data_IF_784292137343
#
_entry.id   IF_784292137343
#
_cell.length_a   1.000
_cell.length_b   1.000
_cell.length_c   1.000
_cell.angle_alpha   90.00
_cell.angle_beta   90.00
_cell.angle_gamma   90.00
#
_symmetry.space_group_name_H-M   'P 1'
#
loop_
_entity.id
_entity.type
_entity.pdbx_description
1 polymer ?
#
# COMPACT_ATOMS: atom_id res chain seq x y z
N UNK A 1 1.76 25.02 -7.60
CA UNK A 1 0.12 24.86 -6.91
C UNK A 1 0.12 24.44 -5.14
N UNK A 2 -0.45 25.80 -4.71
CA UNK A 2 -1.10 25.81 -3.53
C UNK A 2 -1.95 24.94 -3.42
N UNK A 3 -2.18 23.88 -2.75
CA UNK A 3 -3.37 23.37 -2.29
C UNK A 3 -4.13 23.90 -1.08
N UNK A 4 -5.28 24.36 -1.50
CA UNK A 4 -6.03 24.95 -0.12
C UNK A 4 -6.69 23.37 0.18
N UNK A 5 -6.42 22.99 1.31
CA UNK A 5 -6.40 22.10 2.45
C UNK A 5 -7.82 22.11 2.85
N UNK A 6 -8.81 23.17 2.17
CA UNK A 6 -10.00 23.40 3.79
C UNK A 6 -11.06 22.74 2.88
N UNK A 7 -10.83 21.63 1.51
CA UNK A 7 -12.03 21.11 1.21
C UNK A 7 -11.87 19.85 1.11
N UNK A 8 -12.84 18.92 1.61
CA UNK A 8 -13.06 17.51 1.07
C UNK A 8 -12.92 16.92 -0.30
N UNK A 9 -11.87 16.59 -1.20
CA UNK A 9 -11.67 16.64 -2.26
C UNK A 9 -10.88 15.22 -3.15
N UNK A 10 -11.21 14.88 -4.16
CA UNK A 10 -10.03 14.04 -4.61
C UNK A 10 -9.07 14.04 -4.68
N UNK A 11 -8.03 15.38 -4.85
CA UNK A 11 -6.39 15.72 -4.07
C UNK A 11 -6.98 15.36 -2.78
N UNK A 12 -7.28 16.22 -1.99
CA UNK A 12 -6.74 15.91 -0.25
C UNK A 12 -7.02 14.36 0.27
N UNK A 13 -8.04 13.33 -0.81
CA UNK A 13 -7.91 11.96 -0.39
C UNK A 13 -7.29 11.49 -0.79
N UNK A 14 -6.64 11.78 -2.14
CA UNK A 14 -5.18 11.25 -2.84
C UNK A 14 -3.60 11.69 -2.15
N UNK A 15 -3.73 12.73 -1.21
CA UNK A 15 -2.51 12.97 -0.40
C UNK A 15 -2.83 12.65 0.75
N UNK A 16 -3.89 12.52 1.63
CA UNK A 16 -3.86 11.45 2.77
C UNK A 16 -3.29 10.11 2.25
N UNK A 17 -3.65 9.78 1.42
CA UNK A 17 -3.16 7.65 0.90
C UNK A 17 -1.69 8.33 0.89
N UNK A 18 -1.40 8.60 0.34
CA UNK A 18 0.53 8.73 -0.09
C UNK A 18 0.85 9.33 1.28
N UNK A 19 0.62 9.87 2.36
CA UNK A 19 1.09 9.99 3.64
C UNK A 19 0.86 9.08 4.00
N UNK A 20 -0.63 8.79 4.33
CA UNK A 20 -0.84 7.41 5.07
C UNK A 20 0.16 5.64 4.54
N UNK A 21 0.69 6.01 3.64
CA UNK A 21 1.82 5.43 2.64
C UNK A 21 3.04 5.28 2.95
N UNK A 22 3.55 6.20 3.70
CA UNK A 22 4.61 6.92 3.97
C UNK A 22 5.61 7.18 2.34
N UNK A 23 4.95 7.44 1.31
CA UNK A 23 5.36 8.25 0.14
C UNK A 23 5.66 9.36 0.19
N UNK A 24 6.61 10.12 0.26
CA UNK A 24 6.97 11.09 0.49
C UNK A 24 8.21 11.38 1.15
N UNK A 25 8.90 12.57 0.83
CA UNK A 25 10.41 12.91 1.19
C UNK A 25 10.45 14.35 1.83
N UNK A 26 10.91 14.20 2.80
CA UNK A 26 11.28 15.58 3.65
C UNK A 26 12.49 16.25 3.48
N UNK A 27 12.58 17.10 2.91
CA UNK A 27 13.84 17.73 2.64
C UNK A 27 13.38 19.65 2.96
N UNK A 28 14.55 20.18 4.41
CA UNK A 28 14.67 21.45 4.40
C UNK A 28 13.08 21.96 5.13
N UNK A 29 12.72 21.22 6.00
CA UNK A 29 11.16 21.47 6.27
C UNK A 29 9.82 21.31 5.47
N UNK A 30 10.06 21.05 4.36
CA UNK A 30 9.09 20.73 3.06
C UNK A 30 8.88 19.44 2.88
N UNK A 31 7.73 18.71 3.30
CA UNK A 31 7.05 17.51 2.79
C UNK A 31 6.59 17.78 1.10
N UNK A 32 7.33 16.91 0.43
CA UNK A 32 6.99 16.75 -1.09
C UNK A 32 6.46 15.60 -1.51
N UNK A 33 5.46 15.39 -2.16
CA UNK A 33 5.06 14.08 -2.73
C UNK A 33 4.48 14.15 -4.27
N UNK A 34 3.96 13.28 -4.53
CA UNK A 34 3.05 13.17 -5.74
C UNK A 34 2.56 12.20 -5.87
N UNK A 35 1.05 12.97 -6.53
CA UNK A 35 -0.25 12.22 -6.15
C UNK A 35 -1.10 12.17 -8.03
N UNK A 36 -1.82 10.59 -7.77
CA UNK A 36 -2.63 10.76 -9.22
C UNK A 36 -4.12 10.76 -8.37
N UNK A 37 -4.44 11.96 -9.40
CA UNK A 37 -6.05 12.48 -9.50
C UNK A 37 -6.44 12.65 -10.51
N UNK A 38 -8.06 11.81 -10.70
CA UNK A 38 -8.62 11.87 -12.34
C UNK A 38 -7.42 11.61 -13.64
N UNK A 39 -6.58 10.63 -13.18
CA UNK A 39 -5.38 10.05 -14.33
C UNK A 39 -4.24 11.42 -14.26
N UNK A 40 -4.31 12.31 -13.63
CA UNK A 40 -3.40 13.57 -13.94
C UNK A 40 -2.37 12.87 -13.00
N UNK A 41 -1.50 13.74 -13.08
CA UNK A 41 0.02 13.54 -11.76
C UNK A 41 0.05 15.03 -11.19
N UNK A 42 0.44 15.18 -10.30
CA UNK A 42 0.36 16.27 -9.43
C UNK A 42 1.73 16.37 -8.30
N UNK A 43 2.12 17.24 -7.95
CA UNK A 43 3.21 17.62 -7.39
C UNK A 43 2.97 18.14 -6.30
N UNK A 44 2.70 17.83 -4.96
CA UNK A 44 2.28 18.79 -3.59
C UNK A 44 3.29 18.54 -2.66
N UNK A 45 3.63 19.75 -2.01
CA UNK A 45 4.39 20.44 -1.09
C UNK A 45 3.18 20.95 0.47
N UNK A 46 4.01 20.54 1.35
CA UNK A 46 3.28 20.37 2.61
C UNK A 46 4.24 21.44 3.49
N UNK A 47 4.59 21.91 4.47
CA UNK A 47 4.84 22.42 5.61
C UNK A 47 4.03 22.70 6.84
N UNK A 48 4.75 23.30 7.79
CA UNK A 48 3.96 23.10 9.15
C UNK A 48 3.01 24.67 9.14
N UNK A 49 2.72 25.28 8.04
CA UNK A 49 1.63 25.67 7.65
C UNK A 49 0.33 25.07 8.00
N UNK A 50 0.74 23.81 7.62
CA UNK A 50 -0.69 22.70 7.61
C UNK A 50 -0.35 22.77 9.06
N UNK A 51 -1.46 22.06 9.62
CA UNK A 51 -1.34 21.47 11.63
C UNK A 51 -1.61 19.79 11.04
N UNK A 52 -1.38 19.47 12.54
CA UNK A 52 -1.25 17.99 12.12
C UNK A 52 -2.78 17.39 12.26
N UNK A 53 -3.48 18.78 13.35
CA UNK A 53 -5.34 18.24 13.20
C UNK A 53 -5.85 18.36 12.20
N UNK A 54 -5.79 19.42 11.15
CA UNK A 54 -5.90 19.77 10.17
C UNK A 54 -5.98 18.36 9.36
N UNK A 55 -4.76 17.77 9.08
CA UNK A 55 -4.57 16.97 7.85
C UNK A 55 -5.45 15.31 9.20
N UNK A 56 -5.50 15.12 9.96
CA UNK A 56 -6.08 14.11 10.68
C UNK A 56 -7.49 14.06 9.66
N UNK A 57 -8.46 15.42 10.19
CA UNK A 57 -10.04 15.55 10.13
C UNK A 57 -10.28 15.64 8.70
N UNK A 58 -9.19 16.09 7.85
CA UNK A 58 -9.93 16.91 6.41
C UNK A 58 -10.47 15.70 5.51
N UNK A 59 -10.24 13.82 5.94
CA UNK A 59 -10.91 13.56 5.10
C UNK A 59 -11.07 11.68 6.21
N UNK A 60 -12.05 11.53 6.12
CA UNK A 60 -12.41 10.29 6.36
C UNK A 60 -12.31 8.87 5.40
N UNK A 61 -11.16 8.05 5.52
CA UNK A 61 -10.94 7.04 4.73
C UNK A 61 -11.01 5.35 5.24
N UNK A 62 -11.68 5.33 6.01
CA UNK A 62 -12.19 4.36 6.92
C UNK A 62 -11.89 2.77 6.31
N UNK A 63 -12.03 2.48 5.04
CA UNK A 63 -11.49 1.38 4.87
C UNK A 63 -10.56 1.22 4.28
N UNK A 64 -9.50 1.68 4.01
CA UNK A 64 -7.78 1.70 3.66
C UNK A 64 -6.95 1.23 4.96
N UNK A 65 -6.34 0.25 5.39
CA UNK A 65 -5.38 -0.19 6.52
C UNK A 65 -4.31 1.33 6.60
N UNK A 66 -3.77 1.75 5.44
CA UNK A 66 -2.64 2.37 5.72
C UNK A 66 -3.23 3.59 6.40
N UNK A 67 -4.58 4.29 5.77
CA UNK A 67 -5.00 5.12 6.78
C UNK A 67 -5.70 5.05 7.58
N UNK A 68 -6.27 3.94 8.39
CA UNK A 68 -6.73 3.60 9.46
C UNK A 68 -5.31 3.34 10.81
N UNK A 69 -4.25 3.02 9.88
CA UNK A 69 -3.03 2.75 11.06
C UNK A 69 -2.59 4.51 11.01
N UNK A 70 -2.96 5.29 10.04
CA UNK A 70 -2.20 6.65 9.89
C UNK A 70 -2.91 7.38 10.67
N UNK A 71 -4.03 7.34 10.85
CA UNK A 71 -4.62 7.87 11.62
C UNK A 71 -5.03 7.83 13.05
N UNK A 72 -4.83 6.89 13.47
CA UNK A 72 -4.45 6.55 14.82
C UNK A 72 -3.10 6.94 15.37
N UNK A 73 -1.80 6.88 14.39
CA UNK A 73 -0.82 7.26 14.77
C UNK A 73 -0.98 9.04 15.05
N UNK A 74 -1.72 9.66 14.01
CA UNK A 74 -1.99 10.68 14.30
C UNK A 74 -2.24 11.35 15.73
N UNK A 75 -4.09 10.64 15.81
CA UNK A 75 -4.97 10.86 17.19
C UNK A 75 -3.67 10.80 18.43
N UNK A 76 -3.12 10.07 18.45
CA UNK A 76 -1.67 9.73 19.37
C UNK A 76 -0.26 10.54 19.40
N UNK A 77 -0.53 10.90 18.11
CA UNK A 77 0.90 12.08 18.31
C UNK A 77 0.39 13.57 18.63
N UNK A 78 -1.19 13.71 18.40
CA UNK A 78 -1.67 14.81 18.88
C UNK A 78 -1.79 14.99 20.27
N UNK A 79 -2.40 13.89 21.01
CA UNK A 79 -2.45 13.40 22.68
C UNK A 79 -1.32 13.98 22.97
N UNK A 80 -0.29 13.20 22.61
CA UNK A 80 1.40 13.66 23.39
C UNK A 80 1.91 15.18 23.06
N UNK A 81 2.17 15.82 22.19
CA UNK A 81 2.54 16.91 21.69
C UNK A 81 1.31 17.86 21.25
N UNK A 82 0.13 17.98 21.87
CA UNK A 82 -0.99 18.85 21.63
C UNK A 82 -1.15 19.09 20.03
N UNK A 83 -2.70 19.99 19.90
CA UNK A 83 -2.83 20.29 19.09
C UNK A 83 -2.30 21.41 17.81
N UNK A 84 -1.13 21.90 18.38
CA UNK A 84 -0.18 22.75 17.89
C UNK A 84 0.79 22.13 17.25
N UNK A 85 1.03 20.60 17.48
CA UNK A 85 2.29 20.08 17.17
C UNK A 85 2.55 20.33 15.57
N UNK A 86 3.69 19.97 14.97
CA UNK A 86 4.50 20.19 13.73
C UNK A 86 3.89 19.45 12.87
N UNK A 87 3.45 19.13 11.43
CA UNK A 87 3.16 17.89 11.12
C UNK A 87 4.50 18.00 10.53
N UNK A 88 5.43 18.23 10.17
CA UNK A 88 6.72 17.81 9.60
C UNK A 88 7.85 16.93 10.48
N UNK A 89 7.59 17.54 11.80
CA UNK A 89 8.06 16.11 12.89
C UNK A 89 7.31 14.96 12.75
N UNK A 90 5.39 15.13 12.87
CA UNK A 90 4.73 14.38 12.99
C UNK A 90 4.87 13.00 11.29
N UNK A 91 5.15 13.79 10.53
CA UNK A 91 5.86 12.95 9.48
C UNK A 91 6.81 12.15 9.63
N UNK A 92 7.97 12.92 9.73
CA UNK A 92 9.25 12.27 10.08
C UNK A 92 9.16 11.15 10.87
N UNK A 93 8.89 11.28 12.25
CA UNK A 93 8.25 10.19 13.15
C UNK A 93 7.54 8.81 12.73
N UNK A 94 6.15 9.30 12.03
CA UNK A 94 5.46 8.34 11.43
C UNK A 94 6.20 7.58 10.14
N UNK A 95 7.77 8.15 9.38
CA UNK A 95 8.30 7.06 8.82
C UNK A 95 9.32 6.05 9.46
N UNK A 96 9.85 6.58 10.39
CA UNK A 96 11.15 6.41 11.52
C UNK A 96 10.09 4.94 12.17
N UNK A 97 9.07 5.27 12.52
CA UNK A 97 7.94 4.49 13.47
C UNK A 97 7.85 3.44 12.48
N UNK A 98 7.37 3.71 10.87
CA UNK A 98 6.44 2.51 10.54
C UNK A 98 7.05 1.85 9.21
N UNK A 99 8.01 2.44 8.67
CA UNK A 99 9.03 2.08 7.60
C UNK A 99 10.03 1.42 8.17
N UNK A 100 10.33 -0.09 7.37
CA UNK A 100 11.39 -0.76 7.65
C UNK A 100 11.84 -1.53 6.27
N UNK A 101 13.03 -1.10 6.23
CA UNK A 101 13.78 -1.94 5.09
C UNK A 101 13.33 -3.12 5.08
N UNK A 102 13.77 -3.86 3.92
CA UNK A 102 13.12 -5.98 3.42
C UNK A 102 13.58 -6.25 4.65
N UNK A 103 15.54 -6.01 4.76
CA UNK A 103 16.12 -7.02 5.59
C UNK A 103 15.69 -6.84 6.96
N UNK A 104 14.77 -5.75 7.69
CA UNK A 104 14.50 -6.00 8.83
C UNK A 104 13.40 -6.38 9.82
N UNK A 105 12.69 -6.98 8.07
CA UNK A 105 11.56 -7.55 8.57
C UNK A 105 11.64 -9.37 8.23
N UNK A 106 11.20 -9.66 9.65
CA UNK A 106 11.70 -11.31 9.81
C UNK A 106 10.45 -11.86 9.06
N UNK A 107 9.36 -11.63 9.02
CA UNK A 107 8.17 -11.98 7.89
C UNK A 107 8.89 -12.03 5.98
N UNK A 108 9.10 -13.43 5.46
CA UNK A 108 9.84 -13.09 4.19
C UNK A 108 8.91 -13.48 3.23
N UNK A 109 7.66 -13.59 3.23
CA UNK A 109 6.74 -14.15 2.55
C UNK A 109 5.27 -13.20 2.37
N UNK A 110 5.13 -12.83 1.44
CA UNK A 110 3.95 -12.26 1.42
C UNK A 110 2.84 -12.65 0.01
N UNK A 111 2.05 -12.27 -0.32
CA UNK A 111 1.13 -12.56 -1.10
C UNK A 111 0.16 -11.49 -2.13
N UNK A 112 0.13 -11.85 -2.91
CA UNK A 112 -0.35 -10.86 -4.37
C UNK A 112 -1.64 -11.80 -5.35
N UNK A 113 -2.96 -11.34 -4.83
CA UNK A 113 -4.04 -11.69 -6.03
C UNK A 113 -3.60 -10.46 -7.51
N UNK A 114 -3.58 -11.49 -8.31
CA UNK A 114 -3.60 -10.52 -9.86
C UNK A 114 -4.41 -11.30 -10.39
N UNK A 115 -4.72 -11.00 -12.15
CA UNK A 115 -5.23 -11.64 -13.41
C UNK A 115 -4.11 -11.25 -14.42
N UNK A 116 -4.16 -11.79 -14.79
CA UNK A 116 -3.30 -11.39 -16.64
C UNK A 116 -4.10 -10.77 -17.20
N UNK A 117 -5.71 -10.87 -17.43
CA UNK A 117 -6.64 -10.45 -17.95
C UNK A 117 -7.12 -8.86 -17.14
N UNK A 118 -7.30 -8.02 -17.92
CA UNK A 118 -8.11 -6.76 -16.87
C UNK A 118 -9.54 -6.78 -16.58
N UNK A 119 -10.30 -7.42 -17.60
CA UNK A 119 -12.04 -7.94 -17.23
C UNK A 119 -11.81 -8.63 -16.36
N UNK A 120 -11.35 -9.40 -15.70
CA UNK A 120 -11.08 -10.39 -13.88
C UNK A 120 -10.97 -9.59 -13.64
N UNK A 121 -11.09 -8.12 -13.26
CA UNK A 121 -10.56 -7.31 -11.94
C UNK A 121 -11.89 -6.25 -11.52
N UNK A 122 -12.02 -6.33 -10.51
CA UNK A 122 -13.08 -5.05 -9.91
C UNK A 122 -12.19 -3.60 -10.24
N UNK A 123 -12.34 -2.87 -11.58
CA UNK A 123 -11.84 -1.72 -11.86
C UNK A 123 -12.17 -0.25 -10.80
N UNK A 124 -13.50 -0.70 -10.51
CA UNK A 124 -14.39 0.35 -9.65
C UNK A 124 -13.68 0.41 -8.48
N UNK A 125 -13.73 -0.78 -7.52
CA UNK A 125 -13.14 -1.10 -6.50
C UNK A 125 -11.30 -0.76 -6.12
N UNK A 126 -11.05 -1.33 -7.15
CA UNK A 126 -9.57 -0.80 -7.14
C UNK A 126 -8.86 0.15 -7.79
N UNK A 127 -10.16 1.51 -8.18
CA UNK A 127 -9.25 3.00 -8.49
C UNK A 127 -10.00 3.62 -6.70
N UNK A 128 -10.88 3.25 -6.39
CA UNK A 128 -10.68 3.38 -4.89
C UNK A 128 -9.32 3.53 -3.54
N UNK A 129 -8.76 2.61 -4.27
CA UNK A 129 -7.19 2.42 -3.46
C UNK A 129 -6.08 3.10 -4.13
N UNK A 130 -6.32 4.25 -5.51
CA UNK A 130 -5.72 3.96 -6.29
C UNK A 130 -4.75 2.83 -7.36
N UNK A 131 -5.37 1.67 -7.39
CA UNK A 131 -4.76 0.72 -7.77
C UNK A 131 -5.39 0.35 -9.32
N UNK A 132 -3.99 0.30 -10.47
CA UNK A 132 -4.42 -0.07 -11.57
C UNK A 132 -4.19 -1.52 -12.07
N UNK A 133 -4.51 -1.64 -13.38
CA UNK A 133 -4.07 -2.90 -14.11
C UNK A 133 -2.62 -2.89 -14.25
N UNK A 134 -2.04 -3.85 -13.88
CA UNK A 134 -0.42 -4.05 -14.22
C UNK A 134 -0.33 -4.99 -15.39
N UNK A 135 0.65 -5.31 -16.28
CA UNK A 135 0.99 -6.32 -16.71
C UNK A 135 2.15 -6.91 -16.37
N UNK A 136 1.60 -8.08 -15.79
CA UNK A 136 2.93 -8.63 -14.24
C UNK A 136 3.61 -9.77 -15.24
N UNK A 137 3.06 -9.83 -16.61
CA UNK A 137 3.78 -11.00 -17.36
C UNK A 137 4.73 -10.37 -18.27
N UNK A 138 4.81 -9.38 -18.43
CA UNK A 138 6.37 -8.56 -18.77
C UNK A 138 7.07 -8.12 -17.72
N UNK A 139 6.69 -7.76 -16.49
CA UNK A 139 7.26 -7.73 -15.54
C UNK A 139 8.06 -8.89 -15.11
N UNK A 140 7.37 -10.01 -15.12
CA UNK A 140 8.09 -11.18 -14.74
C UNK A 140 9.30 -11.43 -15.95
N UNK A 141 8.75 -11.76 -16.95
CA UNK A 141 9.69 -11.92 -18.39
C UNK A 141 10.87 -11.32 -18.32
N UNK A 142 11.28 -9.91 -18.41
CA UNK A 142 11.59 -9.09 -18.41
C UNK A 142 12.56 -8.03 -17.18
N UNK A 143 11.78 -8.19 -16.04
CA UNK A 143 12.59 -7.73 -14.99
C UNK A 143 13.01 -8.45 -13.75
N UNK A 144 13.61 -9.91 -13.92
CA UNK A 144 14.27 -10.42 -13.32
C UNK A 144 13.33 -10.56 -11.99
N UNK A 145 11.88 -11.23 -12.57
CA UNK A 145 10.57 -11.53 -11.41
C UNK A 145 10.52 -10.43 -10.44
N UNK A 146 10.68 -9.07 -10.88
CA UNK A 146 10.00 -8.02 -10.07
C UNK A 146 9.15 -7.11 -10.45
N UNK A 147 8.36 -7.43 -9.51
CA UNK A 147 6.91 -6.83 -9.75
C UNK A 147 7.04 -5.31 -9.18
N UNK A 148 6.43 -4.33 -9.84
CA UNK A 148 6.05 -2.65 -9.13
C UNK A 148 5.11 -1.80 -9.97
N UNK A 149 4.73 -0.76 -8.80
CA UNK A 149 3.29 -0.31 -9.92
C UNK A 149 4.35 1.14 -10.78
N UNK A 150 3.80 0.65 -11.85
CA UNK A 150 4.70 1.19 -13.03
C UNK A 150 4.83 2.83 -13.06
N UNK A 151 3.10 3.32 -12.51
CA UNK A 151 3.53 4.97 -12.19
C UNK A 151 4.73 5.31 -10.92
N UNK A 152 5.02 4.17 -10.53
CA UNK A 152 5.68 4.29 -9.03
C UNK A 152 5.08 5.58 -8.21
N UNK A 153 3.72 5.82 -7.93
CA UNK A 153 3.05 6.37 -7.30
C UNK A 153 2.42 5.80 -5.80
N UNK A 154 1.88 4.76 -6.04
CA UNK A 154 0.96 3.80 -5.08
C UNK A 154 1.60 3.10 -4.17
N UNK A 155 2.54 2.57 -4.91
CA UNK A 155 3.07 0.96 -4.84
C UNK A 155 2.35 0.24 -4.82
N UNK A 156 2.82 -1.15 -4.58
CA UNK A 156 2.35 -2.04 -4.35
C UNK A 156 1.67 -2.74 -2.61
N UNK A 157 0.80 -3.30 -2.54
CA UNK A 157 0.29 -4.05 -1.62
C UNK A 157 0.50 -5.74 -1.59
N UNK A 158 0.55 -6.31 -0.66
CA UNK A 158 0.62 -7.53 -0.73
C UNK A 158 0.54 -8.10 0.75
N UNK A 159 -0.62 -9.50 1.11
CA UNK A 159 -0.67 -9.14 2.53
C UNK A 159 0.29 -10.35 3.00
N UNK A 160 -0.12 -10.55 4.33
CA UNK A 160 0.24 -11.32 5.00
C UNK A 160 -0.26 -12.97 4.69
N UNK A 161 0.26 -14.30 5.28
CA UNK A 161 -0.12 -15.26 5.45
C UNK A 161 -1.36 -15.93 6.09
N UNK A 162 -1.29 -15.02 7.40
CA UNK A 162 -2.66 -15.07 8.03
C UNK A 162 -3.78 -14.50 7.44
N UNK A 163 -4.28 -13.62 6.34
CA UNK A 163 -4.85 -12.92 5.38
C UNK A 163 -5.22 -13.80 4.12
N UNK A 164 -4.49 -15.34 4.10
CA UNK A 164 -4.71 -16.32 2.59
C UNK A 164 -6.34 -16.16 3.03
N UNK A 165 -6.73 -17.14 4.16
CA UNK A 165 -8.43 -17.32 4.32
C UNK A 165 -8.90 -16.18 4.07
N UNK A 166 -9.14 -15.09 3.52
CA UNK A 166 -9.58 -13.98 2.78
C UNK A 166 -9.75 -13.77 1.27
N UNK A 167 -8.24 -14.80 0.97
CA UNK A 167 -8.56 -14.97 -0.23
C UNK A 167 -9.67 -15.96 -0.99
N UNK A 168 -10.02 -16.59 -0.16
CA UNK A 168 -10.82 -17.80 -0.55
C UNK A 168 -12.25 -17.21 -0.90
N UNK A 169 -12.48 -16.10 -0.96
CA UNK A 169 -13.78 -15.29 -1.66
C UNK A 169 -13.74 -14.16 -2.33
N UNK A 170 -12.31 -13.96 -2.44
CA UNK A 170 -11.95 -12.78 -3.18
C UNK A 170 -11.32 -12.72 -4.32
N UNK A 171 -11.24 -13.70 -4.94
CA UNK A 171 -10.35 -13.77 -6.62
C UNK A 171 -11.13 -13.27 -7.64
N UNK A 172 -12.71 -13.18 -7.39
CA UNK A 172 -13.37 -12.90 -8.59
C UNK A 172 -13.33 -11.25 -8.38
N UNK A 173 -12.79 -10.51 -7.43
CA UNK A 173 -13.04 -8.99 -7.18
C UNK A 173 -11.10 -8.73 -7.37
N UNK A 174 -10.20 -9.40 -7.00
CA UNK A 174 -8.72 -9.08 -7.33
C UNK A 174 -7.97 -10.03 -8.39
N UNK A 175 -8.34 -11.20 -9.05
CA UNK A 175 -7.51 -12.10 -10.05
C UNK A 175 -7.23 -13.42 -9.22
N UNK A 176 -7.29 -14.23 -10.48
CA UNK A 176 -7.81 -15.69 -10.12
C UNK A 176 -6.84 -16.19 -9.96
N UNK A 177 -5.54 -15.44 -10.30
CA UNK A 177 -3.82 -15.63 -9.62
C UNK A 177 -3.37 -14.93 -8.09
N UNK A 178 -2.56 -15.63 -7.70
CA UNK A 178 -1.55 -15.90 -7.15
C UNK A 178 0.18 -15.32 -6.88
N UNK A 179 0.60 -14.35 -6.84
CA UNK A 179 2.04 -14.40 -6.42
C UNK A 179 2.34 -14.55 -4.88
N UNK A 180 3.61 -15.60 -4.91
CA UNK A 180 4.28 -15.75 -3.57
C UNK A 180 5.40 -14.43 -3.67
N UNK A 181 5.53 -13.84 -2.58
CA UNK A 181 6.36 -12.44 -2.97
C UNK A 181 7.34 -12.12 -1.58
N UNK A 182 9.05 -12.35 -1.69
CA UNK A 182 9.42 -11.98 -1.02
C UNK A 182 9.76 -10.04 -1.27
N UNK A 183 10.04 -9.70 0.10
CA UNK A 183 11.28 -8.36 0.47
C UNK A 183 12.58 -8.10 -0.58
N UNK A 184 12.22 -6.91 -1.11
CA UNK A 184 13.79 -6.64 -1.36
C UNK A 184 14.50 -5.90 -0.28
N UNK A 185 16.12 -6.34 -0.04
CA UNK A 185 16.48 -6.05 1.32
C UNK A 185 16.21 -4.31 1.24
N UNK A 186 17.11 -3.57 0.31
CA UNK A 186 17.41 -2.19 0.30
C UNK A 186 16.21 -1.46 -0.15
N UNK A 187 14.27 -1.81 0.07
CA UNK A 187 13.31 -1.75 -0.47
C UNK A 187 12.29 -1.25 0.96
N UNK A 188 12.33 0.13 1.40
CA UNK A 188 11.26 0.07 1.99
C UNK A 188 10.10 -0.03 2.19
N UNK A 189 9.18 -0.49 3.48
CA UNK A 189 8.07 -1.00 3.15
C UNK A 189 7.38 -0.93 4.60
N UNK A 190 6.19 -0.37 4.43
CA UNK A 190 5.24 -0.12 5.32
C UNK A 190 4.34 -1.17 5.70
N UNK A 191 4.44 -1.61 7.02
CA UNK A 191 3.38 -2.66 7.62
C UNK A 191 2.26 -2.38 8.37
N UNK A 192 1.46 -2.83 8.00
CA UNK A 192 -0.13 -3.23 8.83
C UNK A 192 -0.15 -4.02 9.53
N UNK A 193 -1.00 -4.35 10.27
CA UNK A 193 -1.69 -5.37 10.70
C UNK A 193 -2.10 -6.82 10.05
N UNK A 194 -2.46 -6.27 8.50
CA UNK A 194 -2.75 -7.16 7.28
C UNK A 194 -2.26 -6.98 6.02
N UNK A 195 -1.24 -6.49 6.01
CA UNK A 195 -0.58 -6.17 4.98
C UNK A 195 0.98 -5.72 5.14
N UNK A 196 1.53 -5.76 3.91
CA UNK A 196 2.91 -4.76 3.53
C UNK A 196 2.36 -3.82 2.36
N UNK A 197 2.95 -2.95 1.89
CA UNK A 197 3.26 -1.99 1.07
C UNK A 197 4.79 -1.36 0.86
N UNK A 198 4.82 -1.40 -0.48
CA UNK A 198 6.16 -0.75 -0.89
C UNK A 198 6.13 -1.05 -2.50
N UNK A 199 7.30 0.08 -2.91
CA UNK A 199 7.77 0.00 -4.24
C UNK A 199 7.85 -1.46 -5.12
N UNK A 200 8.47 -1.99 -4.85
CA UNK A 200 8.92 -3.32 -5.21
C UNK A 200 8.82 -4.69 -4.30
N UNK A 201 8.27 -5.96 -5.30
CA UNK A 201 8.53 -7.10 -4.18
C UNK A 201 9.34 -8.27 -5.48
N UNK A 202 10.06 -9.23 -5.07
CA UNK A 202 10.31 -10.44 -6.27
C UNK A 202 9.45 -11.29 -5.95
N UNK A 203 8.90 -11.75 -7.06
CA UNK A 203 8.05 -13.09 -7.47
C UNK A 203 8.94 -14.14 -7.09
N UNK A 204 8.39 -15.01 -5.94
CA UNK A 204 9.43 -16.20 -6.13
C UNK A 204 8.70 -16.84 -6.76
N UNK A 205 6.87 -16.96 -6.86
CA UNK A 205 5.71 -18.05 -7.51
C UNK A 205 5.26 -17.88 -7.79
N UNK A 206 4.61 -18.37 -8.82
CA UNK A 206 2.81 -17.69 -9.24
C UNK A 206 1.74 -19.09 -9.11
N UNK A 207 0.68 -19.41 -8.71
CA UNK A 207 0.06 -20.09 -9.04
C UNK A 207 -1.41 -19.65 -9.43
N UNK A 208 -2.57 -20.18 -10.54
CA UNK A 208 -3.66 -19.98 -10.94
C UNK A 208 -3.84 -20.83 -9.95
N UNK A 209 -5.31 -20.17 -8.85
CA UNK A 209 -6.44 -20.55 -8.33
C UNK A 209 -7.60 -21.15 -8.91
N UNK A 210 -7.76 -22.39 -8.18
CA UNK A 210 -9.18 -22.33 -8.80
C UNK A 210 -10.32 -21.86 -8.22
N UNK A 211 -11.32 -21.86 -9.38
CA UNK A 211 -12.85 -21.04 -8.96
C UNK A 211 -13.50 -22.14 -7.94
N UNK A 212 -13.29 -22.88 -8.03
CA UNK A 212 -14.12 -24.40 -7.27
C UNK A 212 -13.51 -23.82 -5.69
N UNK A 213 -14.21 -23.38 -4.81
CA UNK A 213 -14.26 -23.01 -3.32
C UNK A 213 -13.32 -24.04 -2.25
N UNK A 214 -13.61 -25.32 -2.45
CA UNK A 214 -12.81 -26.58 -2.00
C UNK A 214 -11.70 -26.70 -2.18
N UNK A 215 -11.50 -26.22 -3.40
CA UNK A 215 -9.90 -26.81 -4.20
C UNK A 215 -9.52 -25.78 -4.20
N UNK A 216 -9.73 -24.31 -3.95
CA UNK A 216 -8.99 -23.28 -3.89
C UNK A 216 -8.74 -23.46 -2.07
N UNK A 217 -9.59 -23.65 -1.65
CA UNK A 217 -9.01 -24.23 0.31
C UNK A 217 -7.76 -24.41 0.57
N UNK A 218 -7.90 -25.97 -0.23
CA UNK A 218 -6.57 -27.08 -0.08
C UNK A 218 -5.61 -27.00 -0.70
N UNK A 219 -5.34 -25.84 -2.03
CA UNK A 219 -4.66 -25.05 -2.99
C UNK A 219 -3.92 -24.30 -1.94
N UNK A 220 -4.59 -23.50 -0.96
CA UNK A 220 -4.21 -22.51 -0.38
C UNK A 220 -3.52 -23.28 1.10
N UNK A 221 -3.62 -24.06 1.52
CA UNK A 221 -3.27 -24.73 2.42
C UNK A 221 -2.02 -25.31 2.12
N UNK A 222 -1.58 -25.94 0.57
CA UNK A 222 -0.71 -26.23 0.42
C UNK A 222 0.60 -24.94 0.07
N UNK A 223 -0.42 -24.08 -0.19
CA UNK A 223 1.21 -23.04 -0.48
C UNK A 223 1.64 -22.36 1.03
N UNK A 224 0.70 -22.58 1.81
CA UNK A 224 0.88 -22.21 3.39
C UNK A 224 2.32 -23.08 3.67
N UNK A 225 2.02 -24.69 3.95
CA UNK A 225 2.39 -25.69 4.06
C UNK A 225 4.09 -25.66 3.40
N UNK A 226 4.31 -25.66 2.03
CA UNK A 226 5.45 -25.49 1.32
C UNK A 226 6.03 -24.32 1.77
N UNK A 227 5.68 -23.37 2.56
CA UNK A 227 6.45 -22.29 2.62
C UNK A 227 7.23 -22.09 3.80
N UNK A 228 6.83 -23.48 4.83
CA UNK A 228 7.34 -23.73 6.14
C UNK A 228 8.43 -24.34 5.96
N UNK A 229 8.98 -25.53 4.17
CA UNK A 229 10.15 -26.00 4.30
C UNK A 229 11.33 -25.27 2.75
N UNK A 230 10.89 -23.99 3.15
CA UNK A 230 12.16 -23.35 2.54
C UNK A 230 12.62 -22.68 3.57
#
# INVERSE_FOLDING_TARGET
MEIQFHIDNDITRAVKKQLSRGRYTITDGICKLEIICNDKRYSISLDDNCNVLRLRDYCVITKESSVVWFDKFLDNYIYNHGKNCSLIYALKEYQDTNLRYGNQIKNKIFYKLYSNDKRHLNLVYRSMYGAKWIDYSDQISNRDRIIFDENQINGLWAMKDDQLKNIVYSIEMYGDRMFTLELLPDCRYLLTDKEVIGDRFKVIRSNKLSRIVWIRKIQLLVIILRNFLI
#
